data_IF_237852908698
#
_entry.id   IF_237852908698
#
_cell.length_a   1.000
_cell.length_b   1.000
_cell.length_c   1.000
_cell.angle_alpha   90.00
_cell.angle_beta   90.00
_cell.angle_gamma   90.00
#
_symmetry.space_group_name_H-M   'P 1'
#
loop_
_entity.id
_entity.type
_entity.pdbx_description
1 polymer ?
#
# COMPACT_ATOMS: atom_id res chain seq x y z
N UNK A 1 -16.18 18.14 -14.83
CA UNK A 1 -15.96 16.98 -13.56
C UNK A 1 -14.99 15.82 -13.68
N UNK A 2 -13.95 15.87 -12.98
CA UNK A 2 -12.65 14.63 -13.37
C UNK A 2 -13.17 13.05 -12.94
N UNK A 3 -12.94 12.48 -14.10
CA UNK A 3 -13.12 10.84 -13.88
C UNK A 3 -12.01 10.10 -13.65
N UNK A 4 -12.45 9.67 -12.68
CA UNK A 4 -11.23 8.60 -11.52
C UNK A 4 -12.09 7.17 -12.11
N UNK A 5 -11.02 6.57 -12.15
CA UNK A 5 -10.86 4.88 -11.98
C UNK A 5 -10.08 4.45 -10.83
N UNK A 6 -10.51 3.71 -9.69
CA UNK A 6 -10.34 3.08 -8.26
C UNK A 6 -9.94 1.53 -9.12
N UNK A 7 -8.73 1.46 -9.58
CA UNK A 7 -8.23 -0.02 -9.62
C UNK A 7 -8.03 -0.67 -8.53
N UNK A 8 -8.83 -1.49 -7.95
CA UNK A 8 -8.78 -2.35 -6.57
C UNK A 8 -9.94 -1.46 -5.25
N UNK A 9 -10.98 -2.17 -5.73
CA UNK A 9 -11.80 -1.76 -4.72
C UNK A 9 -11.66 -2.32 -3.06
N UNK A 10 -10.66 -2.33 -3.00
CA UNK A 10 -10.45 -3.25 -0.96
C UNK A 10 -10.63 -1.58 -0.70
N UNK A 11 -10.03 -1.95 0.72
CA UNK A 11 -10.35 -1.21 2.22
C UNK A 11 -10.28 0.06 1.55
N UNK A 12 -8.47 0.86 0.97
CA UNK A 12 -8.27 1.60 0.93
C UNK A 12 -8.66 2.27 -0.59
N UNK A 13 -8.86 1.68 -1.37
CA UNK A 13 -9.83 1.78 -2.61
C UNK A 13 -10.95 2.70 -2.42
N UNK A 14 -12.04 1.85 -1.74
CA UNK A 14 -13.19 2.15 -1.03
C UNK A 14 -13.38 4.00 -0.12
N UNK A 15 -12.58 4.46 0.77
CA UNK A 15 -12.15 5.05 1.16
C UNK A 15 -11.60 6.44 0.39
N UNK A 16 -10.36 6.14 -0.63
CA UNK A 16 -10.57 6.94 -1.94
C UNK A 16 -11.33 7.67 -2.49
N UNK A 17 -12.06 6.39 -3.23
CA UNK A 17 -13.24 6.25 -4.04
C UNK A 17 -13.93 7.42 -3.40
N UNK A 18 -14.48 7.44 -2.07
CA UNK A 18 -15.13 7.91 -0.92
C UNK A 18 -14.92 9.68 -1.35
N UNK A 19 -13.48 9.63 -0.65
CA UNK A 19 -13.33 11.05 -0.17
C UNK A 19 -13.17 11.75 -2.01
N UNK A 20 -13.09 11.06 -2.86
CA UNK A 20 -12.78 11.87 -4.66
C UNK A 20 -14.64 12.00 -4.81
N UNK A 21 -15.25 11.20 -4.91
CA UNK A 21 -16.84 11.05 -4.95
C UNK A 21 -17.00 12.45 -4.39
N UNK A 22 -17.37 12.84 -3.00
CA UNK A 22 -17.36 13.73 -2.03
C UNK A 22 -16.84 15.25 -2.53
N UNK A 23 -15.70 14.93 -3.36
CA UNK A 23 -15.10 15.82 -4.09
C UNK A 23 -15.74 16.38 -5.16
N UNK A 24 -17.17 15.73 -5.50
CA UNK A 24 -17.90 15.85 -6.75
C UNK A 24 -16.87 15.31 -8.25
N UNK A 25 -16.73 14.45 -8.15
CA UNK A 25 -15.80 13.32 -9.18
C UNK A 25 -16.16 12.13 -9.68
N UNK A 26 -16.40 11.82 -10.90
CA UNK A 26 -17.52 10.88 -11.46
C UNK A 26 -16.31 9.67 -11.30
N UNK A 27 -16.86 8.68 -10.40
CA UNK A 27 -15.98 8.08 -9.55
C UNK A 27 -16.42 6.09 -10.10
N UNK A 28 -15.38 5.77 -10.95
CA UNK A 28 -15.57 4.09 -11.75
C UNK A 28 -14.85 3.32 -10.80
N UNK A 29 -14.90 2.02 -10.48
CA UNK A 29 -14.43 1.08 -9.73
C UNK A 29 -14.46 -0.49 -10.24
N UNK A 30 -13.44 -0.65 -10.24
CA UNK A 30 -13.07 -2.10 -10.58
C UNK A 30 -13.13 -2.76 -9.93
N UNK A 31 -13.79 -3.82 -9.40
CA UNK A 31 -14.64 -4.53 -8.44
C UNK A 31 -14.25 -5.97 -9.00
N UNK A 32 -13.82 -6.87 -7.90
CA UNK A 32 -13.57 -7.94 -8.36
C UNK A 32 -14.57 -9.38 -7.31
N UNK A 33 -14.05 -9.86 -6.18
CA UNK A 33 -15.17 -10.41 -5.65
C UNK A 33 -16.26 -9.55 -4.94
N UNK A 34 -16.00 -8.53 -4.63
CA UNK A 34 -16.91 -7.14 -4.20
C UNK A 34 -18.27 -6.64 -5.12
N UNK A 35 -18.13 -7.22 -6.50
CA UNK A 35 -19.05 -6.45 -7.73
C UNK A 35 -20.24 -6.76 -7.00
N UNK A 36 -20.68 -7.70 -6.83
CA UNK A 36 -22.41 -7.50 -6.92
C UNK A 36 -22.66 -6.60 -5.68
N UNK A 37 -22.36 -6.84 -4.38
CA UNK A 37 -22.51 -5.89 -3.65
C UNK A 37 -22.06 -4.17 -3.65
N UNK A 38 -20.86 -4.06 -4.25
CA UNK A 38 -21.06 -2.71 -4.66
C UNK A 38 -21.90 -2.41 -5.75
N UNK A 39 -22.05 -3.13 -6.67
CA UNK A 39 -23.09 -2.51 -7.90
C UNK A 39 -24.59 -2.58 -7.56
N UNK A 40 -24.93 -3.46 -6.36
CA UNK A 40 -26.54 -3.26 -5.98
C UNK A 40 -26.87 -2.29 -5.34
N UNK A 41 -25.60 -2.49 -4.17
CA UNK A 41 -25.88 -1.18 -2.88
C UNK A 41 -24.71 -0.25 -2.45
N UNK A 42 -23.70 -0.37 -3.26
CA UNK A 42 -23.15 0.45 -3.21
C UNK A 42 -21.67 0.61 -2.37
N UNK A 43 -21.00 1.05 -2.13
CA UNK A 43 -20.01 1.21 -0.80
C UNK A 43 -20.38 2.10 0.44
N UNK A 44 -20.70 1.55 1.48
CA UNK A 44 -20.73 1.77 2.99
C UNK A 44 -19.48 2.14 3.57
N UNK A 45 -19.45 2.98 4.13
CA UNK A 45 -18.19 3.62 5.11
C UNK A 45 -18.39 4.04 6.45
N UNK A 46 -17.69 3.02 7.35
CA UNK A 46 -17.86 3.22 8.66
C UNK A 46 -16.19 3.97 9.18
N UNK A 47 -16.80 5.02 9.53
CA UNK A 47 -15.73 5.96 9.54
C UNK A 47 -15.53 6.55 11.02
N UNK A 48 -14.45 6.82 11.72
CA UNK A 48 -14.16 7.73 12.71
C UNK A 48 -13.70 8.81 12.70
N UNK A 49 -13.23 9.09 11.51
CA UNK A 49 -13.14 10.17 11.10
C UNK A 49 -14.09 10.80 10.01
N UNK A 50 -14.67 10.14 8.89
CA UNK A 50 -16.22 10.50 7.97
C UNK A 50 -17.62 10.41 8.92
N UNK A 51 -17.58 10.03 9.80
CA UNK A 51 -18.53 9.00 10.34
C UNK A 51 -19.51 7.99 9.42
N UNK A 52 -20.49 7.51 9.63
CA UNK A 52 -20.78 6.79 8.81
C UNK A 52 -21.55 7.13 7.31
N UNK A 53 -21.22 6.78 6.57
CA UNK A 53 -21.84 7.28 5.25
C UNK A 53 -21.73 5.87 4.00
N UNK A 54 -22.50 6.47 3.23
CA UNK A 54 -21.99 5.24 1.97
C UNK A 54 -22.38 6.43 0.82
N UNK A 55 -21.85 6.31 -0.92
CA UNK A 55 -22.09 6.47 -2.13
C UNK A 55 -21.98 5.15 -3.04
N UNK A 56 -22.12 5.57 -4.09
CA UNK A 56 -22.11 4.53 -5.16
C UNK A 56 -21.18 5.15 -6.49
N UNK A 57 -19.88 4.40 -6.44
CA UNK A 57 -19.49 4.70 -7.97
C UNK A 57 -20.03 3.62 -9.07
N UNK A 58 -19.58 3.69 -9.65
CA UNK A 58 -19.76 3.23 -11.23
C UNK A 58 -18.92 2.10 -11.28
N UNK A 59 -19.79 0.75 -10.89
CA UNK A 59 -18.88 -0.24 -10.29
C UNK A 59 -19.25 -1.37 -11.81
N UNK A 60 -17.69 -1.96 -12.01
CA UNK A 60 -17.67 -2.82 -12.98
C UNK A 60 -16.46 -3.71 -12.85
N UNK A 61 -15.96 -5.15 -13.44
CA UNK A 61 -15.47 -6.10 -13.11
C UNK A 61 -13.95 -6.52 -13.97
N UNK A 62 -13.77 -5.42 -14.99
CA UNK A 62 -12.60 -5.19 -16.24
C UNK A 62 -12.26 -3.72 -16.08
N UNK A 63 -11.46 -3.78 -16.09
CA UNK A 63 -10.33 -2.42 -16.79
C UNK A 63 -11.80 -2.21 -18.48
N UNK A 64 -11.79 -2.92 -18.54
CA UNK A 64 -11.94 -3.21 -20.38
C UNK A 64 -13.19 -2.41 -20.42
N UNK A 65 -13.83 -3.17 -19.19
CA UNK A 65 -15.84 -2.37 -18.65
C UNK A 65 -15.56 -1.03 -18.61
N UNK A 66 -14.60 -0.53 -17.63
CA UNK A 66 -14.23 0.71 -16.98
C UNK A 66 -14.17 2.03 -18.31
N UNK A 67 -13.55 1.38 -19.64
CA UNK A 67 -13.55 2.19 -20.31
C UNK A 67 -14.70 2.93 -21.49
N UNK A 68 -16.17 2.36 -21.00
CA UNK A 68 -17.31 2.80 -21.41
C UNK A 68 -17.60 4.20 -20.37
N UNK A 69 -17.31 4.66 -19.31
CA UNK A 69 -17.00 5.83 -18.66
C UNK A 69 -15.43 6.73 -18.77
N UNK A 70 -14.99 6.37 -19.50
CA UNK A 70 -13.72 6.83 -19.41
C UNK A 70 -13.63 7.90 -21.12
N UNK A 71 -12.74 8.55 -21.30
CA UNK A 71 -11.37 8.45 -20.68
C UNK A 71 -11.36 9.12 -19.42
N UNK A 72 -9.99 8.47 -18.69
CA UNK A 72 -10.10 9.13 -17.30
C UNK A 72 -8.49 10.13 -17.00
N UNK A 73 -8.99 10.73 -16.29
CA UNK A 73 -7.97 11.71 -15.81
C UNK A 73 -7.30 11.43 -14.89
N UNK A 74 -7.62 10.62 -13.57
CA UNK A 74 -6.81 9.74 -12.80
C UNK A 74 -7.36 8.30 -12.89
N UNK A 75 -6.12 6.93 -12.91
CA UNK A 75 -6.17 6.12 -12.80
C UNK A 75 -5.45 5.39 -11.29
N UNK A 76 -6.17 5.48 -10.37
CA UNK A 76 -5.90 5.18 -8.84
C UNK A 76 -5.50 3.87 -8.69
N UNK A 77 -4.50 3.63 -8.21
CA UNK A 77 -4.11 2.39 -7.91
C UNK A 77 -4.02 1.79 -6.89
N UNK A 78 -5.21 1.11 -5.99
CA UNK A 78 -4.96 0.80 -4.64
C UNK A 78 -5.09 -1.00 -4.60
N UNK A 79 -5.03 -1.89 -5.73
CA UNK A 79 -4.86 -2.84 -5.74
C UNK A 79 -3.23 -3.67 -5.41
N UNK A 80 -3.34 -4.72 -4.61
CA UNK A 80 -2.15 -4.98 -4.19
C UNK A 80 -1.22 -4.93 -5.18
N UNK A 81 0.07 -4.90 -4.62
CA UNK A 81 1.40 -4.86 -5.37
C UNK A 81 1.70 -6.01 -5.33
N UNK A 82 1.24 -6.63 -6.77
CA UNK A 82 2.24 -8.21 -7.16
C UNK A 82 2.58 -7.92 -8.54
N UNK A 83 4.29 -8.58 -8.63
CA UNK A 83 4.76 -8.63 -10.19
C UNK A 83 3.54 -8.56 -11.16
N UNK A 84 3.48 -7.46 -12.47
CA UNK A 84 2.36 -7.90 -13.62
C UNK A 84 1.54 -6.27 -13.09
N UNK A 85 1.19 -6.08 -11.46
CA UNK A 85 0.10 -5.25 -11.53
C UNK A 85 -0.42 -4.05 -12.40
N UNK A 86 1.01 -3.38 -12.98
CA UNK A 86 0.66 -2.59 -14.37
C UNK A 86 0.82 -2.89 -15.03
N UNK A 87 0.95 -3.98 -15.56
CA UNK A 87 0.22 -3.85 -16.88
C UNK A 87 -1.48 -4.17 -17.27
N UNK A 88 -2.25 -4.78 -15.90
CA UNK A 88 -3.51 -4.83 -15.79
C UNK A 88 -4.45 -3.80 -15.53
N UNK A 89 -3.64 -2.17 -15.96
CA UNK A 89 -3.95 -0.98 -16.01
C UNK A 89 -4.17 -0.39 -17.45
N UNK A 90 -3.52 -0.81 -19.04
CA UNK A 90 -3.01 -0.66 -19.85
C UNK A 90 -3.89 -0.04 -20.49
N UNK A 91 -5.24 -1.42 -20.40
CA UNK A 91 -6.49 -0.66 -21.24
C UNK A 91 -6.84 0.64 -21.08
N UNK A 92 -6.59 1.27 -20.00
CA UNK A 92 -7.59 2.01 -19.39
C UNK A 92 -6.68 3.56 -18.75
N UNK A 93 -5.41 3.01 -19.58
CA UNK A 93 -4.57 4.89 -19.75
C UNK A 93 -4.67 5.25 -21.04
N UNK A 94 -4.87 6.47 -21.48
CA UNK A 94 -4.22 6.89 -22.15
C UNK A 94 -3.52 8.01 -22.20
N UNK A 95 -3.22 8.82 -23.25
CA UNK A 95 -2.39 9.83 -23.02
C UNK A 95 -2.46 10.86 -22.42
N UNK A 96 -3.37 10.97 -21.98
CA UNK A 96 -3.49 12.22 -21.01
C UNK A 96 -3.56 11.98 -19.34
N UNK A 97 -3.74 10.31 -19.22
CA UNK A 97 -4.19 9.76 -17.82
C UNK A 97 -3.18 10.22 -17.11
N UNK A 98 -3.29 11.08 -15.78
CA UNK A 98 -2.34 9.99 -14.50
C UNK A 98 -2.71 9.02 -13.72
N UNK A 99 -1.35 8.17 -13.49
CA UNK A 99 -1.54 7.15 -12.95
C UNK A 99 -0.79 8.03 -11.26
N UNK A 100 -1.92 6.97 -10.24
CA UNK A 100 -1.33 7.21 -9.22
C UNK A 100 -1.16 6.22 -8.46
N UNK A 101 -0.06 6.12 -7.73
CA UNK A 101 -0.14 4.38 -6.85
C UNK A 101 0.31 4.48 -5.54
N UNK A 102 -1.23 4.01 -5.29
CA UNK A 102 -1.43 3.91 -3.47
C UNK A 102 -0.91 2.68 -3.17
N UNK A 103 -0.03 1.96 -3.15
CA UNK A 103 0.21 0.53 -3.13
C UNK A 103 1.77 0.78 -2.16
N UNK A 104 1.78 -0.06 -1.40
CA UNK A 104 2.77 -0.68 -0.10
C UNK A 104 4.43 -0.82 -0.58
N UNK A 105 4.66 -0.88 -0.64
CA UNK A 105 6.56 -1.26 -0.66
C UNK A 105 7.47 0.26 -1.67
N UNK A 106 8.36 -0.29 -2.86
CA UNK A 106 9.25 0.87 -2.60
C UNK A 106 9.88 -0.37 -4.26
N UNK A 107 9.96 0.74 -5.29
CA UNK A 107 10.74 0.22 -6.70
C UNK A 107 9.22 -0.56 -8.09
N UNK A 108 8.16 -0.48 -7.13
CA UNK A 108 6.99 -1.14 -8.06
C UNK A 108 7.01 0.37 -9.04
N UNK A 109 6.90 1.80 -8.96
CA UNK A 109 6.95 2.55 -9.16
C UNK A 109 7.66 2.50 -10.73
N UNK A 110 8.70 1.96 -11.07
CA UNK A 110 9.63 1.42 -12.06
C UNK A 110 8.69 0.78 -13.24
N UNK A 111 8.23 -0.34 -12.61
CA UNK A 111 7.34 -0.98 -13.41
C UNK A 111 6.72 0.37 -14.33
N UNK A 112 5.82 0.86 -13.86
CA UNK A 112 4.40 1.47 -14.44
C UNK A 112 5.13 2.66 -15.00
N UNK A 113 6.82 3.46 -14.86
CA UNK A 113 7.58 4.10 -15.66
C UNK A 113 7.66 3.73 -16.88
N UNK A 114 8.42 2.40 -16.59
CA UNK A 114 8.97 1.62 -18.09
C UNK A 114 7.44 1.65 -18.92
N UNK A 115 6.50 1.41 -18.41
CA UNK A 115 5.22 0.53 -18.85
C UNK A 115 4.74 2.31 -19.39
N UNK A 116 4.37 2.98 -19.16
CA UNK A 116 3.82 4.63 -19.55
C UNK A 116 5.00 5.66 -19.61
N UNK A 117 5.65 5.78 -20.10
CA UNK A 117 6.70 6.62 -19.86
C UNK A 117 6.24 8.33 -20.17
N UNK A 118 5.10 8.14 -20.81
CA UNK A 118 4.55 9.51 -21.57
C UNK A 118 3.49 9.71 -20.44
N UNK A 119 3.13 9.55 -19.64
CA UNK A 119 2.19 9.51 -18.68
C UNK A 119 2.63 10.35 -17.23
N UNK A 120 1.67 10.86 -16.92
CA UNK A 120 2.12 11.78 -15.32
C UNK A 120 1.84 10.58 -14.40
N UNK A 121 3.33 10.48 -13.89
CA UNK A 121 2.84 9.01 -12.54
C UNK A 121 3.50 9.49 -11.09
N UNK A 122 2.00 9.90 -10.57
CA UNK A 122 2.25 10.21 -8.93
C UNK A 122 2.25 9.01 -8.10
N UNK A 123 3.05 8.61 -7.31
CA UNK A 123 3.06 7.35 -5.68
C UNK A 123 3.07 8.60 -4.75
N UNK A 124 2.41 7.76 -3.79
CA UNK A 124 2.29 7.70 -2.38
C UNK A 124 2.51 6.68 -0.56
N UNK A 125 2.36 7.76 0.00
CA UNK A 125 2.27 6.58 1.00
C UNK A 125 0.94 6.77 2.13
N UNK A 126 0.24 5.47 1.57
CA UNK A 126 -0.83 5.41 2.24
C UNK A 126 -0.59 5.11 3.73
N UNK A 127 -1.32 6.36 4.67
CA UNK A 127 -1.37 6.10 6.10
C UNK A 127 -3.16 6.00 6.07
N UNK A 128 -3.63 4.89 6.59
CA UNK A 128 -4.62 4.62 6.31
C UNK A 128 -5.21 2.80 7.07
N UNK A 129 -5.62 3.21 8.36
CA UNK A 129 -6.07 2.05 8.85
C UNK A 129 -7.42 1.72 8.87
N UNK A 130 -7.61 0.55 7.69
CA UNK A 130 -9.27 0.18 6.71
C UNK A 130 -9.06 -0.95 6.74
N UNK A 131 -10.27 -1.68 7.16
CA UNK A 131 -10.43 -3.39 7.22
C UNK A 131 -11.84 -2.93 6.00
N UNK A 132 -12.11 -4.22 5.13
CA UNK A 132 -13.13 -4.21 4.69
C UNK A 132 -13.91 -5.83 4.73
N UNK A 133 -14.68 -5.01 5.71
CA UNK A 133 -15.33 -6.54 6.77
C UNK A 133 -16.49 -7.11 6.11
N UNK A 134 -17.08 -6.48 5.57
CA UNK A 134 -18.18 -7.84 4.37
C UNK A 134 -17.61 -6.65 2.91
N UNK A 135 -18.31 -7.75 1.69
CA UNK A 135 -18.39 -7.24 0.18
C UNK A 135 -18.94 -5.61 0.15
N UNK A 136 -18.45 -4.97 -0.09
CA UNK A 136 -18.90 -2.98 -0.27
C UNK A 136 -18.90 -2.46 1.39
N UNK A 137 -18.63 -3.25 2.47
CA UNK A 137 -18.75 -2.19 3.75
C UNK A 137 -16.91 -1.92 4.30
N UNK A 138 -17.01 -1.16 4.66
CA UNK A 138 -15.42 -0.48 5.04
C UNK A 138 -15.57 -0.14 6.68
N UNK A 139 -15.00 -0.74 7.65
CA UNK A 139 -14.56 -0.12 8.57
C UNK A 139 -13.41 1.10 9.00
N UNK A 140 -13.13 2.23 9.02
CA UNK A 140 -12.27 3.00 8.60
C UNK A 140 -11.69 3.44 10.33
N UNK A 141 -10.72 3.46 10.49
CA UNK A 141 -9.62 4.33 11.95
C UNK A 141 -9.89 5.53 11.78
N UNK A 142 -9.31 6.02 12.88
CA UNK A 142 -9.18 7.08 13.34
C UNK A 142 -7.78 8.13 12.61
N UNK A 143 -7.62 7.92 11.26
CA UNK A 143 -6.44 8.15 10.81
C UNK A 143 -6.58 8.31 9.22
N UNK A 144 -6.50 9.35 8.66
CA UNK A 144 -6.20 9.23 7.30
C UNK A 144 -5.56 9.98 6.75
N UNK A 145 -4.91 10.00 5.98
CA UNK A 145 -3.69 10.92 5.10
C UNK A 145 -3.07 9.85 3.85
N UNK A 146 -2.64 10.46 2.75
CA UNK A 146 -2.37 9.78 1.58
C UNK A 146 -1.46 11.13 1.17
N UNK A 147 -0.02 11.30 1.49
CA UNK A 147 1.25 11.91 1.13
C UNK A 147 1.78 11.59 -0.08
N UNK A 148 2.00 12.18 -1.12
CA UNK A 148 1.98 12.35 -2.77
C UNK A 148 3.25 13.16 -3.30
N UNK A 149 3.68 12.82 -4.31
CA UNK A 149 4.51 13.02 -4.86
C UNK A 149 4.99 12.36 -6.20
N UNK A 150 5.56 13.07 -7.58
CA UNK A 150 5.45 12.53 -8.46
C UNK A 150 7.10 11.93 -8.84
N UNK A 151 6.50 10.91 -9.71
CA UNK A 151 7.52 10.00 -10.04
C UNK A 151 8.21 10.27 -11.37
N UNK A 152 9.74 10.45 -11.66
CA UNK A 152 10.50 10.63 -10.93
C UNK A 152 10.09 12.06 -10.07
N UNK A 153 11.34 12.47 -9.49
CA UNK A 153 10.46 13.70 -8.27
C UNK A 153 11.23 14.90 -9.27
N UNK A 154 12.03 14.99 -10.20
CA UNK A 154 12.24 15.60 -11.03
C UNK A 154 11.34 16.02 -12.33
N UNK A 155 10.15 15.19 -12.36
CA UNK A 155 9.24 15.57 -13.09
C UNK A 155 8.61 16.66 -13.17
N UNK A 156 7.91 16.97 -14.99
CA UNK A 156 7.96 18.38 -15.17
C UNK A 156 7.33 19.52 -14.24
N UNK A 157 6.80 20.78 -14.53
CA UNK A 157 6.21 21.51 -13.61
C UNK A 157 4.80 21.20 -13.84
N UNK A 158 4.11 20.60 -15.39
CA UNK A 158 2.45 20.36 -15.80
C UNK A 158 2.34 18.72 -14.37
N UNK A 159 3.05 18.22 -14.59
CA UNK A 159 3.43 17.11 -13.79
C UNK A 159 3.08 17.13 -12.12
N UNK A 160 4.01 17.67 -12.27
CA UNK A 160 4.11 18.37 -10.11
C UNK A 160 2.36 19.02 -10.33
N UNK A 161 1.55 20.24 -11.62
CA UNK A 161 0.34 20.48 -11.11
C UNK A 161 -0.53 19.39 -10.93
N UNK A 162 -0.04 18.32 -11.76
CA UNK A 162 -1.30 17.38 -11.71
C UNK A 162 -1.42 16.89 -10.43
N UNK A 163 0.24 16.69 -9.74
CA UNK A 163 -0.29 16.30 -8.10
C UNK A 163 -0.58 17.10 -7.79
N UNK A 164 -0.02 18.59 -7.28
CA UNK A 164 -1.41 19.48 -6.75
C UNK A 164 -2.60 19.32 -6.54
N UNK A 165 -3.28 19.41 -8.66
CA UNK A 165 -4.66 19.15 -8.44
C UNK A 165 -5.87 18.16 -7.32
N UNK A 166 -4.58 16.47 -7.54
CA UNK A 166 -5.23 15.48 -7.26
C UNK A 166 -5.28 15.95 -5.68
N UNK A 167 -4.10 16.43 -4.98
CA UNK A 167 -3.96 17.09 -3.38
C UNK A 167 -5.56 17.61 -2.99
N UNK A 168 -5.63 18.90 -4.12
CA UNK A 168 -7.23 19.72 -4.01
C UNK A 168 -8.22 19.14 -3.96
N UNK A 169 -8.33 18.05 -5.10
CA UNK A 169 -9.33 16.89 -5.12
C UNK A 169 -9.83 16.43 -3.66
N UNK A 170 -8.24 15.95 -3.36
CA UNK A 170 -8.39 15.26 -1.86
C UNK A 170 -9.12 15.82 -0.90
N UNK A 171 -8.45 17.36 -0.67
CA UNK A 171 -8.82 18.72 0.56
C UNK A 171 -10.43 18.34 -0.03
N UNK A 172 -11.06 18.88 -1.23
CA UNK A 172 -12.42 18.80 -1.26
C UNK A 172 -13.64 18.01 -0.92
N UNK A 173 -12.90 16.97 -0.89
CA UNK A 173 -13.20 15.53 -0.57
C UNK A 173 -13.34 15.32 0.81
N UNK A 174 -12.59 16.51 1.27
CA UNK A 174 -12.53 15.86 3.27
C UNK A 174 -11.62 15.15 3.66
N UNK A 175 -10.41 14.68 2.76
CA UNK A 175 -9.26 13.87 3.16
C UNK A 175 -7.92 14.53 2.94
N UNK A 176 -7.04 14.26 2.83
CA UNK A 176 -5.46 14.91 3.42
C UNK A 176 -4.80 14.05 2.36
N UNK A 177 -3.72 14.85 1.69
CA UNK A 177 -3.27 14.55 0.48
C UNK A 177 -1.76 15.14 0.64
N UNK A 178 -1.04 15.43 1.05
CA UNK A 178 0.28 16.58 1.34
C UNK A 178 1.05 16.37 0.07
N UNK A 179 1.25 17.11 -0.82
CA UNK A 179 2.37 17.34 -1.90
C UNK A 179 3.79 17.55 -1.31
N UNK A 180 4.90 16.35 -1.34
CA UNK A 180 6.14 16.48 -1.48
C UNK A 180 6.82 17.04 -2.83
N UNK A 181 8.12 17.65 -2.54
CA UNK A 181 8.72 17.66 -4.08
C UNK A 181 9.42 16.40 -3.99
N UNK A 182 9.91 15.73 -3.38
CA UNK A 182 10.63 14.54 -3.26
C UNK A 182 9.77 13.96 -2.24
N UNK A 183 9.06 12.51 -2.49
CA UNK A 183 8.38 11.67 -2.04
C UNK A 183 9.35 10.32 -1.53
N UNK A 184 9.97 10.76 -1.91
CA UNK A 184 11.05 8.66 -1.97
C UNK A 184 11.37 8.88 -0.43
N UNK A 185 12.25 9.81 0.35
CA UNK A 185 12.56 9.64 2.13
C UNK A 185 11.07 9.47 2.62
N UNK A 186 10.35 9.76 2.41
CA UNK A 186 8.15 9.06 3.18
C UNK A 186 7.90 8.08 2.87
N UNK A 187 8.18 7.22 1.58
CA UNK A 187 8.50 6.03 1.15
C UNK A 187 9.46 5.05 1.79
N UNK A 188 10.48 5.24 1.87
CA UNK A 188 11.54 4.68 2.99
C UNK A 188 11.37 4.29 3.92
N UNK A 189 10.84 5.56 5.17
CA UNK A 189 10.52 5.18 5.83
C UNK A 189 9.52 4.51 6.46
N UNK A 190 8.32 4.54 5.96
CA UNK A 190 6.93 3.65 6.01
C UNK A 190 7.54 2.24 5.41
N UNK A 191 8.75 1.69 4.26
CA UNK A 191 9.01 0.86 3.91
C UNK A 191 9.79 0.47 5.29
N UNK A 192 10.68 0.82 5.81
CA UNK A 192 10.84 0.46 7.16
C UNK A 192 10.14 0.05 8.12
N UNK A 193 9.51 0.39 8.81
CA UNK A 193 7.93 0.39 9.44
C UNK A 193 7.24 -0.84 9.00
N UNK A 194 7.02 -1.20 7.85
CA UNK A 194 6.33 -1.96 7.03
C UNK A 194 7.18 -3.64 6.61
N UNK A 195 8.58 -3.30 6.69
CA UNK A 195 9.58 -4.51 6.24
C UNK A 195 9.90 -5.25 7.85
N UNK A 196 9.43 -4.39 8.91
CA UNK A 196 9.68 -4.78 10.40
C UNK A 196 8.72 -5.41 10.63
N UNK A 197 7.78 -4.61 11.02
CA UNK A 197 6.64 -5.08 11.67
C UNK A 197 5.58 -5.99 11.24
N UNK A 198 5.12 -6.16 9.61
CA UNK A 198 4.72 -6.83 8.56
C UNK A 198 4.44 -8.02 8.66
N UNK A 199 5.81 -8.32 8.30
CA UNK A 199 6.42 -10.26 8.25
C UNK A 199 6.19 -10.58 9.91
N UNK A 200 6.95 -9.82 11.33
CA UNK A 200 7.31 -10.12 12.48
C UNK A 200 5.84 -10.95 12.82
N UNK A 201 4.73 -10.01 12.23
CA UNK A 201 3.34 -10.22 12.49
C UNK A 201 2.84 -11.04 12.27
N UNK A 202 2.91 -11.38 10.91
CA UNK A 202 2.25 -12.53 9.71
C UNK A 202 2.47 -13.72 10.18
N UNK A 203 4.28 -14.03 10.36
CA UNK A 203 4.77 -15.21 10.93
C UNK A 203 4.83 -15.94 12.24
N UNK A 204 5.17 -14.77 12.82
CA UNK A 204 4.36 -15.38 14.33
C UNK A 204 2.82 -15.12 14.95
N UNK A 205 1.56 -14.85 13.91
CA UNK A 205 0.68 -14.51 13.96
C UNK A 205 0.26 -13.61 15.60
N UNK A 206 1.46 -13.23 16.18
CA UNK A 206 0.87 -12.33 16.78
C UNK A 206 0.48 -10.20 16.65
N UNK A 207 -0.28 -9.86 17.14
CA UNK A 207 -0.15 -8.31 17.00
C UNK A 207 1.13 -7.39 17.43
N UNK A 208 1.27 -6.53 17.05
CA UNK A 208 2.47 -5.93 16.86
C UNK A 208 3.05 -5.39 18.40
N UNK A 209 1.88 -5.66 19.36
CA UNK A 209 2.11 -5.57 21.15
C UNK A 209 2.24 -6.99 21.49
N UNK A 210 1.23 -8.19 21.33
CA UNK A 210 2.13 -9.05 21.82
C UNK A 210 3.30 -9.27 21.44
N UNK A 211 3.59 -9.17 20.13
CA UNK A 211 5.15 -9.60 18.96
C UNK A 211 6.08 -8.90 20.44
N UNK A 212 6.09 -7.58 21.06
CA UNK A 212 7.03 -7.31 21.70
C UNK A 212 6.33 -8.16 23.05
N UNK A 213 5.70 -8.32 23.59
CA UNK A 213 5.48 -9.41 24.95
C UNK A 213 6.29 -10.50 24.72
N UNK A 214 6.07 -10.92 23.63
CA UNK A 214 6.74 -12.62 23.33
C UNK A 214 8.43 -12.44 23.90
N UNK A 215 9.08 -11.39 23.58
CA UNK A 215 10.87 -11.58 23.77
C UNK A 215 11.07 -10.46 24.52
N UNK A 216 12.26 -10.32 25.39
CA UNK A 216 12.86 -9.23 25.77
C UNK A 216 13.78 -8.41 24.39
N UNK A 217 13.66 -10.17 23.25
CA UNK A 217 14.64 -9.16 22.42
C UNK A 217 13.83 -8.98 20.81
N UNK A 218 12.59 -8.71 21.09
CA UNK A 218 11.91 -8.54 19.79
C UNK A 218 11.86 -6.82 19.78
N UNK A 219 11.76 -5.92 20.32
CA UNK A 219 11.77 -4.70 20.06
C UNK A 219 13.60 -4.32 19.31
N UNK A 220 14.71 -5.15 19.77
CA UNK A 220 15.65 -4.83 19.14
C UNK A 220 15.95 -5.78 17.70
N UNK A 221 14.97 -6.59 17.40
CA UNK A 221 14.82 -6.99 16.13
C UNK A 221 14.23 -6.09 15.01
N UNK A 222 12.85 -5.54 15.42
CA UNK A 222 12.22 -4.89 14.79
C UNK A 222 13.42 -3.56 14.59
N UNK A 223 14.07 -2.60 15.41
CA UNK A 223 14.82 -2.02 15.01
C UNK A 223 16.15 -2.12 14.10
N UNK A 224 16.56 -3.55 14.27
CA UNK A 224 17.63 -4.39 13.46
C UNK A 224 17.12 -4.30 11.78
N UNK A 225 16.18 -4.91 11.80
CA UNK A 225 15.32 -4.94 10.64
C UNK A 225 15.30 -3.24 9.56
N UNK A 226 14.69 -2.74 10.69
CA UNK A 226 14.06 -0.95 10.34
C UNK A 226 15.50 -0.63 9.70
N UNK A 227 16.89 -0.53 10.56
CA UNK A 227 18.12 -0.55 10.00
C UNK A 227 18.95 -1.03 8.91
N UNK A 228 18.53 -1.69 8.12
CA UNK A 228 18.94 -2.97 7.24
C UNK A 228 18.64 -1.82 6.13
N UNK A 229 17.21 -1.65 6.52
CA UNK A 229 16.67 -0.57 5.19
C UNK A 229 16.60 0.72 5.12
N UNK A 230 16.90 1.11 6.33
CA UNK A 230 18.19 2.66 6.12
C UNK A 230 19.19 3.10 5.51
N UNK A 231 20.22 1.35 5.63
CA UNK A 231 21.47 1.43 5.10
C UNK A 231 21.55 1.15 3.77
N UNK A 232 19.91 0.24 2.88
CA UNK A 232 19.37 0.47 1.77
C UNK A 232 19.11 1.83 0.86
N UNK A 233 18.16 2.54 2.31
CA UNK A 233 17.70 3.62 1.57
C UNK A 233 19.38 4.71 1.16
N UNK A 234 19.69 4.74 2.56
CA UNK A 234 21.11 5.55 2.09
C UNK A 234 21.96 5.34 1.07
N UNK A 235 22.14 4.25 0.60
CA UNK A 235 22.97 3.96 -0.91
C UNK A 235 21.71 4.04 -2.05
N UNK A 236 20.79 4.28 -1.44
CA UNK A 236 19.94 4.86 -2.57
C UNK A 236 19.76 6.41 -2.59
N UNK A 237 20.43 7.12 -2.55
CA UNK A 237 20.90 8.42 -2.24
C UNK A 237 19.96 9.47 -1.29
N UNK A 238 19.27 8.53 -0.05
CA UNK A 238 18.39 8.89 0.87
C UNK A 238 18.72 8.68 2.37
N UNK A 239 20.11 9.18 3.06
CA UNK A 239 21.05 9.11 3.71
C UNK A 239 20.06 9.02 5.39
N UNK A 240 19.31 10.47 4.83
CA UNK A 240 18.14 11.02 6.06
C UNK A 240 16.92 10.33 5.99
N UNK A 241 16.50 9.45 5.34
CA UNK A 241 15.02 9.15 5.47
C UNK A 241 14.67 7.94 6.47
N UNK A 242 15.41 7.24 6.82
CA UNK A 242 15.32 6.27 7.99
C UNK A 242 16.27 6.81 9.42
N UNK A 243 16.47 7.41 10.43
CA UNK A 243 16.69 7.84 11.48
C UNK A 243 16.53 7.25 12.51
N UNK A 244 17.70 7.46 13.49
CA UNK A 244 17.42 6.20 15.08
C UNK A 244 16.05 7.16 15.24
N UNK A 245 16.10 8.49 15.27
CA UNK A 245 14.84 9.00 16.28
C UNK A 245 13.28 8.58 15.19
N UNK A 246 13.75 8.69 14.61
CA UNK A 246 12.42 7.77 13.43
C UNK A 246 12.05 6.17 14.28
N UNK A 247 13.00 6.00 13.92
CA UNK A 247 12.64 4.31 14.48
C UNK A 247 12.47 3.90 15.80
N UNK A 248 12.79 5.10 16.95
CA UNK A 248 12.80 5.16 18.41
C UNK A 248 11.15 5.88 18.36
N UNK A 249 10.49 6.87 17.54
CA UNK A 249 9.25 7.52 17.39
C UNK A 249 7.97 6.41 16.94
N UNK A 250 8.50 5.81 16.33
CA UNK A 250 7.72 4.17 15.38
C UNK A 250 7.51 3.36 16.60
N UNK A 251 8.45 3.14 17.20
CA UNK A 251 8.64 2.24 18.68
C UNK A 251 7.88 2.43 19.34
N UNK A 252 7.51 3.61 19.81
CA UNK A 252 6.53 4.16 21.04
C UNK A 252 5.06 3.91 20.51
N UNK A 253 4.70 3.62 19.33
CA UNK A 253 3.14 3.26 19.58
C UNK A 253 2.71 2.11 19.45
N UNK A 254 3.32 1.06 18.96
CA UNK A 254 3.48 -0.69 19.73
C UNK A 254 3.73 -0.64 21.19
N UNK A 255 4.60 -0.04 21.89
CA UNK A 255 4.98 0.19 23.11
C UNK A 255 4.09 0.46 24.15
N UNK A 256 3.11 1.57 23.77
CA UNK A 256 2.04 2.43 24.15
C UNK A 256 0.65 1.61 23.99
N UNK A 257 0.88 0.07 23.75
CA UNK A 257 -0.42 -0.67 23.30
C UNK A 257 0.02 -2.12 24.28
N UNK A 258 0.81 -1.80 25.08
CA UNK A 258 1.33 -3.34 25.93
C UNK A 258 0.35 -3.48 27.15
N UNK A 259 -0.30 -2.30 27.12
CA UNK A 259 -1.31 -3.06 28.03
C UNK A 259 -2.75 -2.72 27.83
N UNK A 260 -3.09 -2.28 26.39
CA UNK A 260 -4.34 -2.42 25.83
C UNK A 260 -4.67 -3.16 24.77
N UNK A 261 -3.77 -3.80 23.95
CA UNK A 261 -3.68 -4.68 23.06
C UNK A 261 -3.39 -4.44 22.06
N UNK A 262 -2.81 -4.91 20.87
CA UNK A 262 -1.44 -4.32 19.46
C UNK A 262 -2.79 -3.54 18.39
N UNK A 263 -2.10 -3.68 17.18
CA UNK A 263 -2.54 -3.81 16.21
C UNK A 263 -1.94 -4.78 15.06
N UNK A 264 -3.27 -4.99 14.02
CA UNK A 264 -3.09 -6.13 13.34
C UNK A 264 -2.27 -5.09 12.20
N UNK A 265 -0.88 -5.50 11.32
CA UNK A 265 -1.02 -5.02 10.51
C UNK A 265 -1.57 -5.85 9.22
N UNK A 266 -1.53 -5.15 7.80
CA UNK A 266 -2.07 -5.60 6.68
C UNK A 266 -1.50 -7.33 6.11
N UNK A 267 -0.31 -7.54 6.16
CA UNK A 267 0.03 -8.25 5.90
C UNK A 267 -0.31 -9.88 6.61
N UNK A 268 -0.16 -9.50 8.37
CA UNK A 268 -0.57 -10.31 9.36
C UNK A 268 -2.55 -10.57 8.87
N UNK A 269 -3.11 -10.15 8.18
CA UNK A 269 -4.42 -9.99 8.00
C UNK A 269 -4.76 -10.69 7.04
N UNK A 270 -3.76 -10.35 6.03
CA UNK A 270 -3.81 -11.62 4.53
C UNK A 270 -3.39 -12.89 5.18
N UNK A 271 -2.58 -13.16 5.83
CA UNK A 271 -2.02 -14.42 6.41
C UNK A 271 -3.25 -15.22 7.19
N UNK A 272 -4.01 -14.67 7.96
CA UNK A 272 -5.43 -15.18 8.73
C UNK A 272 -6.36 -15.30 7.27
N UNK A 273 -6.27 -14.40 7.02
CA UNK A 273 -7.63 -15.30 5.54
C UNK A 273 -6.81 -16.06 4.41
N UNK A 274 -5.65 -16.79 4.42
CA UNK A 274 -5.28 -17.37 3.46
C UNK A 274 -5.07 -16.87 2.35
N UNK A 275 -4.76 -15.26 2.37
CA UNK A 275 -4.41 -14.40 0.63
C UNK A 275 -2.56 -14.44 1.10
N UNK A 276 -2.66 -14.88 -0.19
CA UNK A 276 -1.28 -13.99 -1.19
C UNK A 276 -1.01 -12.32 0.05
N UNK A 277 0.32 -12.28 0.11
CA UNK A 277 1.18 -11.14 0.74
C UNK A 277 2.12 -10.57 -0.06
N UNK A 278 2.04 -9.18 0.12
CA UNK A 278 2.60 -8.06 -0.69
C UNK A 278 4.46 -8.35 -0.11
N UNK A 279 4.87 -9.62 -0.28
CA UNK A 279 6.09 -10.13 0.39
C UNK A 279 7.44 -9.51 -0.51
N UNK A 280 7.20 -9.10 -1.91
CA UNK A 280 8.18 -8.96 -3.02
C UNK A 280 8.16 -7.53 -2.91
N UNK A 281 6.93 -6.59 -3.02
CA UNK A 281 6.89 -5.33 -2.60
C UNK A 281 7.51 -4.65 -1.68
N UNK A 282 7.24 -5.59 -0.38
CA UNK A 282 7.64 -5.00 0.84
C UNK A 282 9.36 -5.11 0.90
N UNK A 283 9.00 -6.31 0.91
CA UNK A 283 10.98 -6.90 0.97
C UNK A 283 11.56 -7.11 -0.10
N UNK A 284 11.29 -7.72 -1.16
CA UNK A 284 12.19 -8.38 -1.85
C UNK A 284 12.66 -7.25 -2.77
N UNK A 285 12.15 -6.23 -2.95
CA UNK A 285 12.19 -4.69 -4.22
C UNK A 285 13.83 -4.27 -2.68
N UNK A 286 13.16 -3.81 -2.19
CA UNK A 286 14.53 -3.43 -1.35
C UNK A 286 15.53 -4.55 -1.19
N UNK A 287 15.52 -5.22 -0.87
CA UNK A 287 16.64 -6.14 -0.69
C UNK A 287 17.43 -6.25 -2.03
N UNK A 288 16.86 -6.56 -3.31
CA UNK A 288 17.58 -6.30 -4.78
C UNK A 288 18.09 -4.86 -4.56
N UNK A 289 17.49 -3.66 -4.02
CA UNK A 289 18.02 -2.48 -4.20
C UNK A 289 19.42 -2.43 -3.91
N UNK A 290 19.41 -3.30 -2.00
CA UNK A 290 20.71 -3.65 -1.40
C UNK A 290 21.93 -4.28 -2.04
N UNK A 291 21.41 -4.98 -2.84
CA UNK A 291 22.00 -6.27 -3.57
C UNK A 291 22.80 -5.60 -4.47
N UNK A 292 22.21 -5.30 -5.62
CA UNK A 292 22.78 -3.58 -6.82
C UNK A 292 23.48 -2.57 -5.74
N UNK A 293 23.66 -2.41 -5.16
CA UNK A 293 24.39 -1.34 -4.38
C UNK A 293 25.56 -2.26 -3.09
N UNK A 294 25.59 -3.09 -3.23
CA UNK A 294 26.50 -4.00 -2.10
C UNK A 294 26.56 -3.46 -0.76
N UNK A 295 24.65 -3.42 -0.47
CA UNK A 295 24.71 -3.39 1.26
C UNK A 295 24.31 -4.43 2.13
N UNK A 296 24.98 -4.59 2.64
CA UNK A 296 24.76 -6.07 3.83
C UNK A 296 23.71 -5.80 4.46
N UNK A 297 22.64 -6.79 4.40
CA UNK A 297 21.13 -6.63 5.29
C UNK A 297 20.95 -8.14 5.73
N UNK A 298 21.90 -8.37 6.65
CA UNK A 298 21.28 -9.64 7.45
C UNK A 298 19.66 -9.89 8.07
N UNK A 299 18.95 -8.62 8.70
CA UNK A 299 17.84 -9.44 9.37
C UNK A 299 17.11 -8.96 8.10
N UNK A 300 17.04 -8.50 7.19
CA UNK A 300 15.97 -8.37 6.47
C UNK A 300 15.87 -9.22 5.23
N UNK A 301 17.06 -10.31 5.19
CA UNK A 301 17.39 -11.16 4.30
C UNK A 301 16.58 -12.25 4.80
N UNK A 302 16.90 -12.35 6.32
CA UNK A 302 16.03 -13.63 7.38
C UNK A 302 14.92 -13.19 7.36
N UNK A 303 14.37 -12.28 7.26
CA UNK A 303 12.75 -11.94 7.26
C UNK A 303 12.00 -12.00 6.21
N UNK A 304 12.82 -11.59 5.27
CA UNK A 304 12.20 -12.07 3.92
C UNK A 304 12.12 -13.36 3.13
N UNK A 305 13.03 -14.00 3.79
CA UNK A 305 13.02 -15.67 3.54
C UNK A 305 12.15 -16.05 4.13
N UNK A 306 11.92 -16.60 5.65
CA UNK A 306 11.03 -16.55 6.76
C UNK A 306 9.45 -15.93 6.02
N UNK A 307 9.51 -14.82 5.37
CA UNK A 307 8.20 -14.52 4.69
C UNK A 307 7.96 -15.25 2.95
N UNK A 308 8.77 -15.08 2.69
CA UNK A 308 8.53 -16.36 1.39
C UNK A 308 8.14 -17.39 1.81
N UNK A 309 8.87 -18.28 2.53
CA UNK A 309 8.38 -19.58 3.25
C UNK A 309 6.83 -19.33 3.22
N UNK A 310 6.41 -18.57 4.33
CA UNK A 310 5.17 -18.26 4.26
C UNK A 310 4.38 -17.77 3.72
N UNK A 311 4.34 -17.02 2.54
CA UNK A 311 3.86 -16.67 1.64
C UNK A 311 3.22 -18.09 0.48
N UNK A 312 4.29 -18.72 0.11
CA UNK A 312 4.53 -20.10 -0.79
C UNK A 312 3.30 -21.36 -0.07
N UNK A 313 3.95 -21.24 1.76
CA UNK A 313 3.16 -22.76 2.07
C UNK A 313 1.40 -22.28 2.18
N UNK A 314 0.95 -20.71 1.75
CA UNK A 314 -0.32 -20.59 1.72
C UNK A 314 -0.56 -20.11 0.29
N UNK A 315 -0.14 -20.27 -0.96
CA UNK A 315 -0.28 -20.52 -2.27
C UNK A 315 0.95 -21.71 -2.94
N UNK A 316 0.87 -22.43 -2.57
CA UNK A 316 1.94 -23.87 -2.53
C UNK A 316 1.85 -23.52 -4.46
N UNK A 317 3.13 -23.94 -5.15
CA UNK A 317 2.96 -24.57 -6.68
C UNK A 317 3.52 -25.80 -7.13
N UNK A 318 3.54 -26.02 -7.72
CA UNK A 318 4.08 -27.73 -8.58
C UNK A 318 5.18 -28.45 -7.90
N UNK A 319 6.28 -26.90 -7.26
CA UNK A 319 7.76 -27.38 -6.33
C UNK A 319 7.33 -28.20 -5.12
N UNK A 320 5.63 -27.89 -4.51
CA UNK A 320 5.14 -27.92 -2.59
C UNK A 320 5.04 -29.80 -2.82
N UNK A 321 6.09 -30.55 -1.94
CA UNK A 321 6.22 -32.08 -2.14
C UNK A 321 5.45 -31.74 -0.70
N UNK A 322 4.26 -33.12 -0.65
CA UNK A 322 3.79 -33.44 0.52
C UNK A 322 4.12 -33.69 2.05
N UNK A 323 4.03 -32.53 2.93
CA UNK A 323 4.72 -33.28 4.62
C UNK A 323 4.56 -34.44 5.04
N UNK A 324 5.80 -35.46 4.56
CA UNK A 324 5.94 -36.49 5.48
C UNK A 324 4.76 -36.49 6.67
N UNK A 325 4.07 -37.13 7.01
CA UNK A 325 3.42 -37.40 7.78
C UNK A 325 3.82 -39.11 8.22
N UNK A 326 4.62 -39.05 9.72
CA UNK A 326 4.92 -40.01 10.59
C UNK A 326 3.03 -40.58 11.19
N UNK A 327 2.81 -42.11 10.74
CA UNK A 327 1.61 -42.36 11.16
C UNK A 327 2.29 -42.87 12.47
#
# INVERSE_FOLDING_TARGET
MPKILIFGTGGVGCIYGFILSQAGCSVTTVCRSNFTAVRDNGITVRSKIFGNASYRPTAVQTVRQALENGPFDYVVVTAKAFPGTANLIKEAVAPSTTIVLGQNGIGGEKEYAELYPDNVLIVGVVYLPVTQVEPGVVEHGPLERFEIGTYPPDASPDAKERCRELSDLFRAGGGSAPVFDDIQPQRWFKLAVNAAWNPATALTMCDDANYLRSSPKAEDVIRKIMKDVGEIATAAGYPDAVTDQGIEHDLQRPKGRLDTGGKEPSMLTDVRNGRATEVEAILGNALKIGEERGVETPYLELIYTLAKGRDYAIAPDERWKPIARHG
#
